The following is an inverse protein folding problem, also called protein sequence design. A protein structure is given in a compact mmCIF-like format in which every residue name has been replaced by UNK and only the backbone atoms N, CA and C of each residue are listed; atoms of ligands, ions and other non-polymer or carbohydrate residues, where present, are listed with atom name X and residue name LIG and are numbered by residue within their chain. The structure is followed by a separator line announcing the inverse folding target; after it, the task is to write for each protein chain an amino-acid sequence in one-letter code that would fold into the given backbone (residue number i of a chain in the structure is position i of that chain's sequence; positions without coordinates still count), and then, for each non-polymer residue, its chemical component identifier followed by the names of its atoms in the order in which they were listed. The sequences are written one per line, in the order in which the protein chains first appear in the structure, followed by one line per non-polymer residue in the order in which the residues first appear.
data_IF_696242267316
#
_entry.id   IF_696242267316
#
_cell.length_a   1.000
_cell.length_b   1.000
_cell.length_c   1.000
_cell.angle_alpha   90.00
_cell.angle_beta   90.00
_cell.angle_gamma   90.00
#
_symmetry.space_group_name_H-M   'P 1'
#
loop_
_entity.id
_entity.type
_entity.pdbx_description
1 polymer ?
#
# COMPACT_ATOMS: atom_id res chain seq x y z
N UNK A 1 11.26 13.66 7.15
CA UNK A 1 11.78 12.68 5.88
C UNK A 1 13.30 12.35 6.49
N UNK A 2 13.30 11.31 7.01
CA UNK A 2 14.82 10.31 7.09
C UNK A 2 15.02 9.46 5.84
N UNK A 3 15.68 9.63 5.10
CA UNK A 3 15.86 8.95 4.07
C UNK A 3 15.57 7.39 4.41
N UNK A 4 14.93 6.41 3.60
CA UNK A 4 14.66 5.52 4.05
C UNK A 4 16.08 4.64 3.59
N UNK A 5 16.65 3.62 4.11
CA UNK A 5 17.31 2.70 4.03
C UNK A 5 17.57 2.38 2.67
N UNK A 6 18.78 1.70 2.16
CA UNK A 6 18.70 1.60 0.58
C UNK A 6 17.80 0.14 0.38
N UNK A 7 18.12 -0.91 1.22
CA UNK A 7 17.04 -1.97 0.74
C UNK A 7 15.51 -1.84 1.02
N UNK A 8 14.80 -0.74 1.42
CA UNK A 8 13.65 -0.48 1.46
C UNK A 8 13.23 0.84 0.28
N UNK A 9 14.67 1.36 -0.88
CA UNK A 9 14.21 2.03 -1.19
C UNK A 9 12.79 1.94 -2.45
N UNK A 10 11.90 2.62 -2.97
CA UNK A 10 10.73 1.93 -3.37
C UNK A 10 10.88 1.35 -4.94
N UNK A 11 12.05 1.91 -5.68
CA UNK A 11 12.35 1.69 -6.73
C UNK A 11 13.14 0.33 -7.12
N UNK A 12 13.94 -0.17 -5.57
CA UNK A 12 14.62 -1.12 -5.49
C UNK A 12 13.76 -2.31 -4.44
N UNK A 13 12.78 -2.26 -3.92
CA UNK A 13 12.12 -2.70 -2.82
C UNK A 13 11.21 -3.30 -3.29
N UNK A 14 10.15 -4.35 -2.96
CA UNK A 14 8.90 -4.18 -2.92
C UNK A 14 7.74 -3.58 -1.70
N UNK A 15 8.45 -4.05 -0.79
CA UNK A 15 7.62 -3.64 0.46
C UNK A 15 8.44 -2.17 0.17
N UNK A 16 8.97 -1.49 0.17
CA UNK A 16 9.51 -0.06 -0.61
C UNK A 16 8.22 0.35 -1.36
N UNK A 17 7.92 -0.36 -2.25
CA UNK A 17 7.00 0.11 -2.91
C UNK A 17 5.56 0.40 -2.53
N UNK A 18 5.29 -0.62 -1.90
CA UNK A 18 3.99 -0.62 -1.32
C UNK A 18 4.15 0.24 -0.06
N UNK A 19 4.68 0.56 0.63
CA UNK A 19 5.17 1.30 1.69
C UNK A 19 5.00 2.99 0.91
N UNK A 20 5.56 3.16 0.24
CA UNK A 20 5.28 4.04 -0.98
C UNK A 20 4.00 5.07 -1.51
N UNK A 21 3.66 3.61 -1.38
CA UNK A 21 2.24 3.99 -2.25
C UNK A 21 1.50 4.06 -1.25
N UNK A 22 1.21 3.81 0.23
CA UNK A 22 0.74 3.56 1.33
C UNK A 22 0.79 5.33 1.79
N UNK A 23 2.01 5.65 1.95
CA UNK A 23 2.11 7.06 2.47
C UNK A 23 1.42 8.32 1.45
N UNK A 24 1.71 7.58 -0.14
CA UNK A 24 1.11 8.53 -0.76
C UNK A 24 -0.20 9.15 -0.69
N UNK A 25 -1.10 7.71 -0.73
CA UNK A 25 -2.44 8.06 -1.12
C UNK A 25 -2.83 8.45 0.66
N UNK A 26 -2.20 8.01 1.48
CA UNK A 26 -2.75 8.85 3.05
C UNK A 26 -2.48 10.46 3.02
N UNK A 27 -1.38 10.63 2.35
CA UNK A 27 -1.31 12.22 1.89
C UNK A 27 -2.62 12.80 1.15
N UNK A 28 -3.08 11.71 0.52
CA UNK A 28 -4.12 12.40 -0.37
C UNK A 28 -5.84 12.67 0.34
N UNK A 29 -5.80 11.98 1.87
CA UNK A 29 -6.77 11.88 2.31
C UNK A 29 -7.36 10.28 2.40
N UNK A 30 -7.19 9.61 1.91
CA UNK A 30 -6.85 7.45 1.43
C UNK A 30 -7.11 6.90 2.93
N UNK A 31 -8.03 6.44 3.51
CA UNK A 31 -7.93 5.19 4.60
C UNK A 31 -7.06 3.82 3.98
N UNK A 32 -5.96 3.45 4.94
CA UNK A 32 -5.09 2.77 4.05
C UNK A 32 -5.66 1.44 4.88
N UNK A 33 -6.63 0.61 4.42
CA UNK A 33 -7.17 -0.38 4.95
C UNK A 33 -6.57 -2.35 4.74
N UNK A 34 -6.87 -3.02 5.24
CA UNK A 34 -5.67 -4.21 4.89
C UNK A 34 -6.49 -5.35 4.53
N UNK A 35 -5.63 -6.06 3.99
CA UNK A 35 -6.42 -7.40 3.15
C UNK A 35 -7.25 -7.71 3.60
N UNK A 36 -8.50 -8.22 3.04
CA UNK A 36 -9.69 -8.84 3.21
C UNK A 36 -8.91 -9.95 3.39
N UNK A 37 -9.94 -11.04 4.33
CA UNK A 37 -9.30 -12.00 4.88
C UNK A 37 -9.78 -13.26 4.30
N UNK A 38 -10.48 -13.45 3.24
CA UNK A 38 -10.66 -14.51 1.97
C UNK A 38 -10.52 -14.01 0.99
N UNK A 39 -10.51 -15.04 -0.22
CA UNK A 39 -9.92 -15.17 -1.27
C UNK A 39 -10.85 -14.59 -2.19
N UNK A 40 -10.01 -13.80 -3.00
CA UNK A 40 -10.92 -12.87 -3.60
C UNK A 40 -10.03 -12.63 -5.12
N UNK A 41 -10.66 -12.46 -6.14
CA UNK A 41 -9.84 -12.71 -7.87
C UNK A 41 -9.46 -10.96 -8.31
N UNK A 42 -9.60 -10.04 -7.29
CA UNK A 42 -9.32 -8.76 -7.30
C UNK A 42 -9.81 -7.64 -6.27
N UNK A 43 -9.80 -6.82 -5.97
CA UNK A 43 -9.35 -5.86 -5.18
C UNK A 43 -10.75 -4.66 -4.83
N UNK A 44 -11.72 -5.22 -5.98
CA UNK A 44 -12.86 -5.03 -6.23
C UNK A 44 -13.82 -5.63 -5.84
N UNK A 45 -13.58 -6.64 -4.93
CA UNK A 45 -14.45 -7.27 -4.22
C UNK A 45 -14.70 -7.19 -2.82
N UNK A 46 -13.33 -6.84 -2.37
CA UNK A 46 -13.35 -6.02 -0.82
C UNK A 46 -14.47 -5.38 -0.67
N UNK A 47 -15.21 -5.69 0.40
CA UNK A 47 -15.96 -4.86 0.46
C UNK A 47 -15.93 -3.38 0.61
N UNK A 48 -15.06 -2.80 0.95
CA UNK A 48 -14.39 -1.49 0.67
C UNK A 48 -14.66 -0.65 0.03
N UNK A 49 -14.56 -1.23 -1.56
CA UNK A 49 -15.07 -0.75 -2.92
C UNK A 49 -16.60 -1.19 -3.13
N UNK A 50 -17.37 -1.79 -3.12
CA UNK A 50 -18.33 -2.35 -3.46
C UNK A 50 -19.61 -1.38 -2.18
#
# INVERSE_FOLDING_TARGET
MTADPEYMHPTKSFQGLILALHRYWAEYGCVVLQPYDMEVGAGTFHPATT
#
